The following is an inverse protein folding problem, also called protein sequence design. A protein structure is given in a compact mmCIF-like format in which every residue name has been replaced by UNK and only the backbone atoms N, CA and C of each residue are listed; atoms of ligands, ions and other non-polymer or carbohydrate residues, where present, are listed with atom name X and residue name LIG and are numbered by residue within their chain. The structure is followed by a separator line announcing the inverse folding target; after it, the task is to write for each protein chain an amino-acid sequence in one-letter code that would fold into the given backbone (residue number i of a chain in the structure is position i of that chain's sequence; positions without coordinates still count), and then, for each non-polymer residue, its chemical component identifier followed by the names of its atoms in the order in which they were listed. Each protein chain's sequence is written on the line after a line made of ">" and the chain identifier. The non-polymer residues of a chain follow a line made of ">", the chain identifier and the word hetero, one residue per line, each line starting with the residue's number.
data_IF_471112257925
#
_entry.id   IF_471112257925
#
_cell.length_a   1.000
_cell.length_b   1.000
_cell.length_c   1.000
_cell.angle_alpha   90.00
_cell.angle_beta   90.00
_cell.angle_gamma   90.00
#
_symmetry.space_group_name_H-M   'P 1'
#
loop_
_entity.id
_entity.type
_entity.pdbx_description
1 polymer ?
#
# COMPACT_ATOMS: atom_id res chain seq x y z
N UNK A 1 71.43 -77.71 -19.61
CA UNK A 1 71.37 -77.52 -18.26
C UNK A 1 71.44 -78.24 -17.62
N UNK A 2 72.27 -79.57 -18.00
CA UNK A 2 72.55 -80.48 -16.92
C UNK A 2 74.52 -80.35 -16.38
N UNK A 3 75.33 -79.60 -17.70
CA UNK A 3 76.86 -79.14 -17.57
C UNK A 3 76.99 -78.25 -16.08
N UNK A 4 75.93 -76.84 -16.38
CA UNK A 4 76.16 -75.95 -15.22
C UNK A 4 76.36 -76.66 -13.53
N UNK A 5 75.35 -77.90 -13.45
CA UNK A 5 74.89 -78.71 -12.43
C UNK A 5 76.63 -79.47 -11.77
N UNK A 6 76.99 -80.19 -13.24
CA UNK A 6 78.32 -80.76 -13.05
C UNK A 6 79.45 -80.02 -12.74
N UNK A 7 79.66 -79.18 -13.03
CA UNK A 7 80.72 -77.80 -13.04
C UNK A 7 80.76 -77.65 -11.76
N UNK A 8 79.43 -77.43 -11.11
CA UNK A 8 78.74 -76.72 -9.66
C UNK A 8 79.58 -77.78 -8.45
N UNK A 9 79.25 -79.06 -8.84
CA UNK A 9 79.73 -80.61 -8.39
C UNK A 9 81.17 -80.36 -8.15
N UNK A 10 81.93 -80.37 -9.29
CA UNK A 10 83.23 -81.16 -9.59
C UNK A 10 84.02 -79.53 -8.65
N UNK A 11 83.38 -78.66 -8.57
CA UNK A 11 83.79 -77.14 -8.03
C UNK A 11 83.73 -77.18 -6.34
N UNK A 12 82.47 -77.95 -5.83
CA UNK A 12 82.28 -78.72 -4.52
C UNK A 12 83.43 -79.34 -4.41
N UNK A 13 83.69 -80.37 -5.10
CA UNK A 13 84.43 -81.54 -4.71
C UNK A 13 85.89 -81.39 -4.43
N UNK A 14 86.42 -80.12 -5.40
CA UNK A 14 87.81 -79.51 -5.41
C UNK A 14 88.02 -78.62 -4.17
N UNK A 15 86.78 -77.76 -3.61
CA UNK A 15 87.13 -77.15 -2.32
C UNK A 15 86.82 -78.24 -1.05
N UNK A 16 86.42 -79.02 -1.14
CA UNK A 16 86.26 -80.35 -0.35
C UNK A 16 87.47 -80.48 0.00
N UNK A 17 88.59 -80.81 -1.37
CA UNK A 17 89.46 -81.63 -1.26
C UNK A 17 90.48 -80.95 -0.88
N UNK A 18 90.70 -79.44 -0.90
CA UNK A 18 91.49 -78.27 -0.80
C UNK A 18 91.27 -77.94 0.97
N UNK A 19 90.38 -78.06 0.77
CA UNK A 19 89.86 -78.07 2.50
C UNK A 19 90.96 -78.59 3.25
N UNK A 20 90.77 -79.92 3.10
CA UNK A 20 91.29 -81.07 3.81
C UNK A 20 93.01 -81.26 3.95
N UNK A 21 93.70 -80.32 2.64
CA UNK A 21 94.94 -79.97 2.97
C UNK A 21 95.28 -79.19 3.50
N UNK A 22 94.69 -78.24 3.92
CA UNK A 22 95.03 -77.24 4.95
C UNK A 22 95.08 -77.82 6.33
N UNK A 23 94.51 -78.96 6.74
CA UNK A 23 94.33 -78.81 8.13
C UNK A 23 95.57 -80.09 7.98
N UNK A 24 95.98 -80.60 7.20
CA UNK A 24 96.80 -82.35 7.99
C UNK A 24 98.57 -81.74 7.43
N UNK A 25 98.91 -80.64 7.33
CA UNK A 25 100.63 -80.03 7.10
C UNK A 25 100.60 -79.34 8.43
N UNK A 26 100.92 -80.02 9.78
CA UNK A 26 101.91 -79.66 11.08
C UNK A 26 101.28 -80.06 12.14
N UNK A 27 101.90 -81.61 11.62
CA UNK A 27 101.92 -82.75 12.71
C UNK A 27 102.93 -83.78 11.92
N UNK A 28 103.98 -84.05 12.28
CA UNK A 28 104.73 -85.29 12.55
C UNK A 28 106.60 -84.81 12.27
N UNK A 29 107.37 -84.25 13.61
CA UNK A 29 108.34 -84.82 13.95
C UNK A 29 109.67 -84.37 13.27
N UNK A 30 110.20 -83.50 14.26
CA UNK A 30 111.70 -84.04 14.44
C UNK A 30 112.37 -83.33 15.61
N UNK A 31 112.78 -84.04 16.64
CA UNK A 31 113.94 -83.72 17.47
C UNK A 31 114.28 -83.57 18.60
N UNK A 32 113.21 -83.87 19.94
CA UNK A 32 113.66 -83.72 21.00
C UNK A 32 115.12 -83.13 21.24
N UNK A 33 115.08 -81.95 21.78
CA UNK A 33 115.76 -81.33 22.91
C UNK A 33 115.17 -81.22 23.72
N UNK A 34 115.85 -82.25 25.23
CA UNK A 34 115.64 -81.98 26.69
C UNK A 34 116.20 -80.39 26.73
N UNK A 35 115.89 -79.56 27.13
CA UNK A 35 116.56 -78.52 28.16
C UNK A 35 115.81 -78.86 29.15
N UNK A 36 116.18 -78.21 30.63
CA UNK A 36 115.80 -78.85 32.22
C UNK A 36 114.55 -77.89 32.27
N UNK A 37 113.53 -78.28 33.18
CA UNK A 37 112.78 -77.52 33.94
C UNK A 37 113.65 -77.29 34.92
N UNK A 38 113.24 -76.44 35.93
CA UNK A 38 113.29 -75.77 37.26
C UNK A 38 113.90 -74.19 36.77
N UNK A 39 113.66 -72.68 36.66
CA UNK A 39 112.53 -72.64 38.37
C UNK A 39 111.99 -71.72 38.05
N UNK A 40 110.71 -71.35 38.45
CA UNK A 40 110.56 -69.93 38.55
C UNK A 40 109.45 -69.10 37.22
N UNK A 41 108.49 -70.19 36.89
CA UNK A 41 107.34 -69.38 36.85
C UNK A 41 106.17 -68.90 37.73
N UNK A 42 106.34 -68.02 38.44
CA UNK A 42 104.56 -67.50 39.23
C UNK A 42 103.84 -67.67 38.56
N UNK A 43 103.25 -68.05 38.93
CA UNK A 43 102.07 -68.41 38.57
C UNK A 43 101.42 -66.82 37.84
N UNK A 44 101.18 -66.82 36.44
CA UNK A 44 100.49 -65.39 36.53
C UNK A 44 99.04 -65.98 36.87
N UNK A 45 98.53 -65.64 38.08
CA UNK A 45 97.13 -65.18 38.63
C UNK A 45 96.54 -63.99 38.08
N UNK A 46 96.83 -64.04 36.88
CA UNK A 46 96.70 -62.67 36.10
C UNK A 46 95.58 -63.19 34.99
N UNK A 47 94.94 -64.29 34.51
CA UNK A 47 94.05 -64.71 34.04
C UNK A 47 92.30 -64.52 34.78
N UNK A 48 92.76 -64.69 36.04
CA UNK A 48 91.26 -64.35 36.62
C UNK A 48 90.59 -62.40 36.76
N UNK A 49 92.18 -62.04 36.78
CA UNK A 49 92.02 -60.57 36.67
C UNK A 49 91.23 -59.88 35.45
N UNK A 50 91.97 -60.82 33.94
CA UNK A 50 91.16 -60.24 33.18
C UNK A 50 89.92 -60.67 32.73
N UNK A 51 89.88 -61.91 33.38
CA UNK A 51 88.57 -62.50 33.18
C UNK A 51 87.28 -60.81 33.99
N UNK A 52 87.42 -60.69 35.55
CA UNK A 52 87.33 -59.91 36.13
C UNK A 52 86.53 -58.32 35.33
N UNK A 53 87.89 -58.13 35.06
CA UNK A 53 88.08 -57.29 34.06
C UNK A 53 87.48 -56.93 32.85
N UNK A 54 86.94 -58.00 32.16
CA UNK A 54 86.27 -57.69 31.11
C UNK A 54 84.55 -58.22 31.45
N UNK A 55 84.25 -58.74 32.65
CA UNK A 55 82.84 -58.62 33.11
C UNK A 55 82.80 -57.10 33.67
N UNK A 56 83.68 -56.53 33.89
CA UNK A 56 83.14 -54.99 34.49
C UNK A 56 83.17 -54.28 33.26
N UNK A 57 84.23 -54.53 32.12
CA UNK A 57 83.94 -53.42 31.36
C UNK A 57 82.16 -53.62 30.24
N UNK A 58 82.04 -55.55 30.64
CA UNK A 58 80.42 -55.69 29.31
C UNK A 58 79.69 -55.20 30.68
N UNK A 59 79.80 -55.14 31.83
CA UNK A 59 78.70 -54.51 32.69
C UNK A 59 78.46 -53.42 33.04
N UNK A 60 79.26 -52.80 32.56
CA UNK A 60 79.20 -51.43 32.39
C UNK A 60 78.82 -50.98 31.37
N UNK A 61 79.37 -51.40 30.24
CA UNK A 61 78.75 -50.75 28.76
C UNK A 61 77.17 -51.37 28.43
N UNK A 62 76.95 -52.44 29.07
CA UNK A 62 75.45 -52.94 29.06
C UNK A 62 74.97 -51.93 30.09
N UNK A 63 75.10 -51.18 31.32
CA UNK A 63 74.38 -50.21 32.16
C UNK A 63 74.10 -48.98 31.32
N UNK A 64 75.57 -48.75 30.59
CA UNK A 64 75.50 -47.60 29.96
C UNK A 64 74.40 -47.16 28.40
N UNK A 65 74.43 -48.33 28.03
CA UNK A 65 73.46 -48.64 26.94
C UNK A 65 71.73 -48.73 27.62
N UNK A 66 71.41 -49.55 28.35
CA UNK A 66 70.40 -49.21 29.00
C UNK A 66 69.74 -47.92 29.52
N UNK A 67 70.55 -46.93 29.80
CA UNK A 67 70.54 -45.57 30.84
C UNK A 67 70.52 -44.95 29.73
N UNK A 68 71.25 -45.20 28.45
CA UNK A 68 71.51 -44.22 27.07
C UNK A 68 69.79 -44.80 26.60
N UNK A 69 69.29 -46.07 26.34
CA UNK A 69 68.30 -46.61 25.83
C UNK A 69 66.89 -45.98 26.88
N UNK A 70 66.98 -46.07 27.90
CA UNK A 70 65.53 -45.11 28.85
C UNK A 70 65.52 -43.38 28.58
N UNK A 71 67.22 -42.88 28.31
CA UNK A 71 67.03 -41.46 27.98
C UNK A 71 66.36 -41.49 26.64
N UNK A 72 66.34 -42.10 25.71
CA UNK A 72 65.59 -42.31 23.86
C UNK A 72 64.57 -42.50 24.42
N UNK A 73 63.89 -43.27 25.14
CA UNK A 73 62.84 -43.74 25.30
C UNK A 73 61.85 -42.56 26.13
N UNK A 74 62.40 -41.94 27.03
CA UNK A 74 61.91 -40.44 27.46
C UNK A 74 61.68 -39.47 26.66
N UNK A 75 62.43 -38.98 25.74
CA UNK A 75 62.38 -38.39 24.66
C UNK A 75 61.03 -38.61 23.86
N UNK A 76 61.06 -39.88 23.34
CA UNK A 76 60.04 -40.28 22.46
C UNK A 76 59.03 -40.18 22.94
N UNK A 77 58.84 -40.29 24.47
CA UNK A 77 57.48 -40.57 25.74
C UNK A 77 57.05 -39.01 25.35
N UNK A 78 58.06 -38.02 26.00
CA UNK A 78 57.40 -36.53 25.77
C UNK A 78 57.01 -36.27 24.25
N UNK A 79 57.49 -36.59 23.05
CA UNK A 79 57.40 -36.41 21.48
C UNK A 79 55.28 -36.65 21.77
N UNK A 80 55.33 -38.19 22.31
CA UNK A 80 54.05 -39.55 21.83
C UNK A 80 53.00 -38.25 22.55
N UNK A 81 53.65 -37.52 24.56
CA UNK A 81 52.37 -36.95 25.06
C UNK A 81 51.98 -36.03 24.08
N UNK A 82 53.20 -35.34 23.62
CA UNK A 82 52.62 -33.90 22.90
C UNK A 82 52.31 -33.44 21.64
N UNK A 83 52.27 -35.28 20.74
CA UNK A 83 51.33 -35.42 19.61
C UNK A 83 49.64 -35.50 20.25
N UNK A 84 49.87 -36.29 21.42
CA UNK A 84 48.45 -36.54 22.02
C UNK A 84 48.02 -35.39 22.49
N UNK A 85 48.20 -34.45 22.77
CA UNK A 85 47.47 -33.03 23.08
C UNK A 85 47.23 -32.31 22.19
N UNK A 86 48.36 -32.06 20.88
CA UNK A 86 47.73 -31.62 19.93
C UNK A 86 46.74 -32.28 18.83
N UNK A 87 46.51 -33.48 18.59
CA UNK A 87 45.71 -34.34 18.50
C UNK A 87 44.15 -34.18 19.58
N UNK A 88 44.15 -34.23 20.54
CA UNK A 88 43.10 -33.99 21.35
C UNK A 88 42.86 -32.71 21.24
N UNK A 89 43.59 -31.67 21.10
CA UNK A 89 43.28 -30.06 20.77
C UNK A 89 42.19 -30.37 19.59
N UNK A 90 42.78 -30.64 18.22
CA UNK A 90 42.44 -30.85 17.09
C UNK A 90 40.82 -31.25 17.18
N UNK A 91 40.76 -32.55 17.79
CA UNK A 91 39.01 -33.32 17.90
C UNK A 91 38.47 -32.18 18.64
N UNK A 92 38.79 -31.70 19.15
CA UNK A 92 37.94 -30.81 20.43
C UNK A 92 37.46 -29.93 19.43
N UNK A 93 38.27 -29.06 18.55
CA UNK A 93 37.75 -28.43 17.44
C UNK A 93 37.18 -28.48 16.37
N UNK A 94 36.90 -30.11 15.96
CA UNK A 94 35.90 -30.45 14.95
C UNK A 94 34.99 -31.05 15.89
N UNK A 95 34.90 -31.42 17.20
CA UNK A 95 33.48 -31.68 17.43
C UNK A 95 32.77 -30.37 17.86
N UNK A 96 33.17 -28.92 17.84
CA UNK A 96 32.58 -27.95 18.31
C UNK A 96 32.40 -27.78 16.51
N UNK A 97 32.84 -27.31 15.61
CA UNK A 97 32.54 -27.04 14.53
C UNK A 97 31.29 -28.02 14.13
N UNK A 98 31.25 -29.50 14.09
CA UNK A 98 30.09 -30.19 14.15
C UNK A 98 28.97 -29.93 14.76
N UNK A 99 29.23 -29.35 15.87
CA UNK A 99 28.07 -29.07 16.66
C UNK A 99 27.13 -27.71 16.54
N UNK A 100 28.49 -26.94 15.83
CA UNK A 100 27.95 -25.55 15.43
C UNK A 100 26.79 -26.25 13.75
N UNK A 101 27.32 -26.68 12.98
CA UNK A 101 27.03 -27.40 11.72
C UNK A 101 25.63 -28.21 11.84
N UNK A 102 25.54 -28.96 12.94
CA UNK A 102 24.38 -29.45 13.35
C UNK A 102 23.28 -28.33 13.59
N UNK A 103 23.59 -27.21 14.68
CA UNK A 103 22.40 -26.14 14.99
C UNK A 103 21.86 -25.91 13.21
N UNK A 104 23.06 -25.46 12.07
CA UNK A 104 22.27 -25.06 11.22
C UNK A 104 21.14 -25.19 10.24
N UNK A 105 20.77 -26.50 9.99
CA UNK A 105 19.27 -26.51 9.66
C UNK A 105 17.92 -26.24 10.85
N UNK A 106 18.35 -25.92 12.19
CA UNK A 106 17.19 -25.75 12.76
C UNK A 106 17.27 -24.26 12.72
N UNK A 107 18.26 -23.48 12.45
CA UNK A 107 17.96 -22.08 11.68
C UNK A 107 17.71 -21.59 10.94
N UNK A 108 17.97 -22.66 9.61
CA UNK A 108 17.13 -22.50 8.42
C UNK A 108 15.94 -22.99 8.68
N UNK A 109 14.99 -23.43 9.52
CA UNK A 109 13.63 -23.60 9.61
C UNK A 109 13.19 -22.74 10.60
N UNK A 110 14.01 -21.84 11.62
CA UNK A 110 13.46 -20.57 12.13
C UNK A 110 13.45 -19.29 10.70
N UNK A 111 14.57 -19.37 9.95
CA UNK A 111 14.05 -18.53 8.56
C UNK A 111 13.45 -19.00 7.61
N UNK A 112 12.62 -19.94 7.49
CA UNK A 112 11.63 -20.75 6.80
C UNK A 112 10.19 -19.97 7.59
N UNK A 113 10.32 -20.61 8.74
CA UNK A 113 9.28 -19.67 9.68
C UNK A 113 9.01 -18.27 9.33
N UNK A 114 10.16 -17.44 9.57
CA UNK A 114 9.75 -16.14 9.65
C UNK A 114 9.86 -15.44 8.35
N UNK A 115 9.84 -16.81 7.17
CA UNK A 115 9.44 -16.17 5.57
C UNK A 115 8.28 -16.36 5.52
N UNK A 116 7.78 -17.34 6.02
CA UNK A 116 6.29 -17.86 6.10
C UNK A 116 5.49 -16.93 6.49
N UNK A 117 6.04 -16.24 7.47
CA UNK A 117 5.41 -15.29 8.37
C UNK A 117 5.39 -13.86 7.71
N UNK A 118 6.35 -13.92 6.98
CA UNK A 118 6.47 -12.10 6.26
C UNK A 118 5.07 -12.15 5.00
N UNK A 119 5.32 -13.29 4.52
CA UNK A 119 4.25 -14.07 3.26
C UNK A 119 2.91 -13.98 3.96
N UNK A 120 2.45 -14.49 4.85
CA UNK A 120 1.51 -14.02 5.49
C UNK A 120 0.37 -12.59 5.93
N UNK A 121 1.68 -11.89 6.54
CA UNK A 121 1.35 -10.48 7.07
C UNK A 121 1.20 -9.86 5.57
N UNK A 122 1.90 -9.99 4.57
CA UNK A 122 1.73 -9.30 3.40
C UNK A 122 0.20 -9.63 2.60
N UNK A 123 -0.26 -10.81 2.71
CA UNK A 123 -1.56 -11.29 2.37
C UNK A 123 -2.65 -10.76 3.36
N UNK A 124 -2.48 -10.44 4.74
CA UNK A 124 -3.20 -9.63 5.41
C UNK A 124 -3.26 -8.26 4.95
N UNK A 125 -2.00 -7.94 4.61
CA UNK A 125 -1.80 -5.98 3.82
C UNK A 125 -2.82 -5.84 3.05
N UNK A 126 -2.81 -7.19 1.86
CA UNK A 126 -3.62 -7.14 0.32
C UNK A 126 -4.56 -6.83 0.61
N UNK A 127 -5.20 -7.74 1.73
CA UNK A 127 -6.61 -7.96 2.24
C UNK A 127 -6.90 -6.39 2.92
N UNK A 128 -6.52 -5.70 3.67
CA UNK A 128 -7.20 -4.70 4.62
C UNK A 128 -7.12 -3.45 3.20
N UNK A 129 -5.89 -3.52 2.22
CA UNK A 129 -5.69 -2.40 1.33
C UNK A 129 -7.01 -2.63 0.35
N UNK A 130 -7.38 -3.96 0.03
CA UNK A 130 -8.84 -3.95 -1.08
C UNK A 130 -10.26 -3.26 0.42
N UNK A 131 -10.08 -3.62 1.13
CA UNK A 131 -11.00 -3.22 2.05
C UNK A 131 -11.54 -1.84 2.41
N UNK A 132 -10.10 -1.23 2.48
CA UNK A 132 -9.90 -0.07 2.31
C UNK A 132 -10.64 0.78 1.24
N UNK A 133 -9.83 0.33 0.10
CA UNK A 133 -10.64 0.89 -1.50
C UNK A 133 -11.90 0.34 -1.57
N UNK A 134 -12.63 -0.48 -0.75
CA UNK A 134 -13.70 -0.17 -0.83
C UNK A 134 -14.41 0.36 -0.04
N UNK A 135 -14.07 0.64 1.39
CA UNK A 135 -14.61 1.65 2.42
C UNK A 135 -14.59 3.40 1.62
N UNK A 136 -13.33 3.69 0.91
CA UNK A 136 -13.47 4.45 0.43
C UNK A 136 -14.57 4.98 -1.01
N UNK A 137 -15.03 4.02 -1.53
CA UNK A 137 -15.95 3.72 -2.46
C UNK A 137 -17.17 4.13 -2.04
N UNK A 138 -17.24 3.40 -0.98
CA UNK A 138 -18.16 3.21 -0.07
C UNK A 138 -19.04 4.98 0.47
N UNK A 139 -17.71 5.57 0.82
CA UNK A 139 -18.03 7.04 1.24
C UNK A 139 -17.94 7.86 0.10
N UNK A 140 -17.44 7.64 -1.23
CA UNK A 140 -17.76 8.45 -2.07
C UNK A 140 -18.95 8.06 -2.74
N UNK A 141 -20.15 6.94 -2.58
CA UNK A 141 -20.67 6.84 -3.10
C UNK A 141 -21.85 7.50 -1.71
N UNK A 142 -21.53 7.48 -0.53
CA UNK A 142 -22.46 8.60 0.89
C UNK A 142 -22.08 9.88 -0.04
N UNK A 143 -21.26 10.66 0.00
CA UNK A 143 -21.14 11.78 -0.56
C UNK A 143 -21.87 12.16 -1.65
N UNK A 144 -22.03 11.59 -2.51
CA UNK A 144 -22.89 11.96 -4.33
C UNK A 144 -24.15 11.45 -3.54
N UNK A 145 -24.62 10.22 -2.63
CA UNK A 145 -26.12 10.30 -2.46
C UNK A 145 -26.73 11.55 -1.62
N UNK A 146 -25.71 12.05 -1.07
CA UNK A 146 -25.95 13.33 0.06
C UNK A 146 -26.14 14.44 -1.06
N UNK A 147 -25.38 14.39 -2.13
CA UNK A 147 -25.57 15.94 -2.71
C UNK A 147 -26.44 15.83 -3.71
N UNK A 148 -26.89 14.68 -4.18
CA UNK A 148 -28.18 14.25 -5.33
C UNK A 148 -29.55 14.77 -4.01
N UNK A 149 -29.20 14.47 -2.92
CA UNK A 149 -30.53 13.96 -1.68
C UNK A 149 -30.84 15.94 -1.61
N UNK A 150 -29.10 17.08 -1.85
CA UNK A 150 -29.97 18.28 -1.25
C UNK A 150 -30.26 18.88 -2.84
N UNK A 151 -30.22 18.36 -4.12
CA UNK A 151 -30.51 19.04 -5.03
C UNK A 151 -31.92 18.85 -5.25
N UNK A 152 -32.62 17.53 -4.87
CA UNK A 152 -33.93 17.04 -4.63
C UNK A 152 -34.06 18.24 -3.68
N UNK A 153 -33.84 18.37 -2.56
CA UNK A 153 -34.37 18.92 -1.69
C UNK A 153 -34.72 20.36 -2.15
N UNK A 154 -34.08 20.55 -3.02
CA UNK A 154 -33.73 22.71 -3.03
C UNK A 154 -34.97 22.21 -4.49
N UNK A 155 -35.11 21.59 -5.65
CA UNK A 155 -36.18 21.61 -6.27
C UNK A 155 -37.46 21.32 -5.78
N UNK A 156 -37.59 20.88 -4.77
CA UNK A 156 -39.01 20.49 -4.21
C UNK A 156 -38.93 22.02 -3.40
N UNK A 157 -38.43 22.41 -2.59
CA UNK A 157 -38.13 23.86 -1.74
C UNK A 157 -38.89 24.81 -3.07
N UNK A 158 -37.84 24.75 -4.14
CA UNK A 158 -38.98 26.14 -5.22
C UNK A 158 -39.62 25.23 -5.89
N UNK A 159 -40.25 24.59 -6.22
CA UNK A 159 -41.42 23.98 -6.43
C UNK A 159 -42.63 24.59 -5.70
N UNK A 160 -42.46 24.31 -4.11
CA UNK A 160 -43.21 24.58 -3.05
C UNK A 160 -43.43 26.19 -3.10
N UNK A 161 -42.48 26.89 -3.41
CA UNK A 161 -42.59 28.24 -3.12
C UNK A 161 -42.66 29.04 -5.12
N UNK A 162 -42.93 28.23 -5.82
CA UNK A 162 -43.65 28.89 -6.84
C UNK A 162 -45.35 28.47 -6.92
N UNK A 163 -45.55 27.02 -6.42
CA UNK A 163 -46.78 27.22 -5.96
C UNK A 163 -47.09 28.01 -4.82
N UNK A 164 -46.93 28.18 -3.76
CA UNK A 164 -47.42 29.68 -3.25
C UNK A 164 -47.21 30.96 -3.74
N UNK A 165 -46.71 31.31 -4.89
CA UNK A 165 -46.64 32.35 -5.25
C UNK A 165 -47.77 32.55 -6.20
N UNK A 166 -47.73 31.54 -6.63
CA UNK A 166 -48.81 31.61 -7.81
C UNK A 166 -50.24 31.88 -6.62
N UNK A 167 -50.40 30.64 -6.16
CA UNK A 167 -52.03 31.05 -5.03
C UNK A 167 -52.18 32.38 -4.64
N UNK A 168 -50.84 32.85 -4.29
CA UNK A 168 -51.19 34.21 -3.13
C UNK A 168 -51.49 35.15 -4.59
N UNK A 169 -51.24 35.17 -6.01
CA UNK A 169 -51.25 35.96 -7.04
C UNK A 169 -52.71 35.73 -7.39
N UNK A 170 -53.53 34.59 -6.92
CA UNK A 170 -55.04 34.22 -7.52
C UNK A 170 -55.38 35.09 -6.52
N UNK A 171 -55.35 34.66 -4.98
CA UNK A 171 -56.31 35.48 -4.18
C UNK A 171 -55.65 36.86 -3.86
N UNK A 172 -54.82 37.61 -4.66
CA UNK A 172 -54.76 39.24 -4.94
C UNK A 172 -55.53 39.33 -6.06
N UNK A 173 -55.18 38.88 -7.19
CA UNK A 173 -56.27 39.22 -8.50
C UNK A 173 -57.71 39.18 -8.43
N UNK A 174 -58.24 37.90 -7.35
CA UNK A 174 -59.45 37.77 -6.86
C UNK A 174 -60.14 38.83 -6.16
N UNK A 175 -59.42 39.17 -4.94
CA UNK A 175 -59.63 40.18 -4.31
C UNK A 175 -59.70 41.43 -5.14
N UNK A 176 -58.82 42.28 -5.64
CA UNK A 176 -58.81 42.83 -6.60
C UNK A 176 -60.00 43.38 -7.61
N UNK A 177 -60.33 41.34 -7.98
CA UNK A 177 -61.83 41.20 -8.83
C UNK A 177 -62.86 42.10 -8.11
N UNK A 178 -62.67 41.58 -6.70
CA UNK A 178 -63.96 41.61 -6.26
C UNK A 178 -64.33 43.10 -5.63
N UNK A 179 -63.02 44.04 -5.06
CA UNK A 179 -62.93 45.60 -5.19
C UNK A 179 -63.64 45.71 -5.97
N UNK A 180 -63.10 45.41 -7.62
CA UNK A 180 -63.79 46.46 -8.66
C UNK A 180 -64.99 45.95 -8.94
N UNK A 181 -65.46 45.16 -8.81
CA UNK A 181 -66.62 45.13 -8.90
C UNK A 181 -67.59 45.68 -7.86
N UNK A 182 -67.59 46.01 -6.81
CA UNK A 182 -67.81 46.68 -5.01
C UNK A 182 -68.16 48.03 -5.63
N UNK A 183 -66.90 48.93 -6.37
CA UNK A 183 -66.75 50.15 -6.51
C UNK A 183 -67.62 50.30 -7.82
N UNK A 184 -67.46 49.13 -8.84
CA UNK A 184 -68.45 49.43 -10.02
C UNK A 184 -70.34 49.52 -9.01
N UNK A 185 -70.57 48.31 -8.67
CA UNK A 185 -71.94 48.66 -7.72
C UNK A 185 -71.79 49.30 -7.05
N UNK A 186 -71.54 50.04 -5.92
CA UNK A 186 -71.12 51.38 -5.49
C UNK A 186 -71.67 52.57 -6.07
N UNK A 187 -70.43 52.71 -6.89
CA UNK A 187 -70.96 53.99 -8.34
C UNK A 187 -72.68 53.86 -8.98
N UNK A 188 -72.67 52.72 -9.48
CA UNK A 188 -74.34 52.42 -10.22
C UNK A 188 -75.25 52.31 -9.07
N UNK A 189 -75.49 52.19 -7.57
CA UNK A 189 -76.29 52.67 -6.45
C UNK A 189 -76.15 54.03 -6.53
N UNK A 190 -74.77 55.13 -6.38
CA UNK A 190 -74.76 56.15 -6.34
C UNK A 190 -76.06 57.25 -7.22
N UNK A 191 -75.29 56.91 -9.01
CA UNK A 191 -76.32 57.29 -9.59
C UNK A 191 -77.85 56.84 -10.22
N UNK A 192 -78.07 55.54 -9.52
CA UNK A 192 -79.39 55.54 -8.99
C UNK A 192 -80.16 56.40 -7.56
N UNK A 193 -79.42 56.42 -6.68
CA UNK A 193 -79.94 57.57 -5.81
C UNK A 193 -79.84 59.00 -5.85
N UNK A 194 -78.72 59.45 -6.94
CA UNK A 194 -78.94 61.36 -7.51
C UNK A 194 -80.04 60.98 -8.67
N UNK A 195 -80.36 60.16 -9.44
CA UNK A 195 -81.57 60.09 -9.68
C UNK A 195 -82.42 60.05 -9.04
N UNK A 196 -83.15 59.13 -8.31
CA UNK A 196 -84.19 59.27 -7.21
C UNK A 196 -84.13 60.82 -6.42
N UNK A 197 -83.42 61.23 -6.19
CA UNK A 197 -83.39 62.45 -5.20
C UNK A 197 -83.81 63.47 -6.61
N UNK A 198 -83.45 63.57 -7.68
CA UNK A 198 -83.68 64.33 -9.01
C UNK A 198 -85.34 64.35 -9.09
N UNK A 199 -85.58 63.31 -8.89
CA UNK A 199 -87.36 62.91 -9.39
C UNK A 199 -87.99 63.79 -8.31
N UNK A 200 -87.60 63.18 -7.21
CA UNK A 200 -87.98 63.49 -6.03
C UNK A 200 -87.87 65.12 -5.68
N UNK A 201 -86.84 65.98 -6.19
CA UNK A 201 -86.79 67.35 -5.92
C UNK A 201 -87.82 67.86 -6.86
N UNK A 202 -88.02 67.11 -8.37
CA UNK A 202 -89.24 67.65 -9.00
C UNK A 202 -90.42 67.91 -8.60
N UNK A 203 -90.78 66.41 -7.53
CA UNK A 203 -91.75 65.94 -7.57
C UNK A 203 -92.40 67.21 -6.22
N UNK A 204 -91.36 67.39 -5.38
CA UNK A 204 -91.45 68.41 -3.85
C UNK A 204 -91.60 70.17 -4.92
N UNK A 205 -90.88 70.30 -6.39
CA UNK A 205 -91.17 71.68 -6.48
C UNK A 205 -92.45 71.74 -6.89
N UNK A 206 -92.80 70.64 -8.18
CA UNK A 206 -94.82 70.42 -8.57
C UNK A 206 -95.27 70.66 -7.10
N UNK A 207 -95.35 69.83 -6.45
CA UNK A 207 -96.36 70.42 -5.01
C UNK A 207 -96.18 71.35 -4.45
N UNK A 208 -95.08 72.37 -4.57
CA UNK A 208 -94.90 73.99 -4.03
C UNK A 208 -95.60 74.42 -4.93
N UNK A 209 -95.38 74.29 -6.17
CA UNK A 209 -95.94 74.95 -6.81
C UNK A 209 -97.33 75.01 -7.21
N UNK A 210 -98.14 74.20 -6.70
CA UNK A 210 -99.48 73.48 -6.65
C UNK A 210 -100.08 74.89 -5.91
N UNK A 211 -99.31 73.91 -4.31
CA UNK A 211 -100.10 74.87 -2.95
C UNK A 211 -99.88 76.50 -3.34
N UNK A 212 -99.18 76.99 -4.29
CA UNK A 212 -98.66 78.11 -4.43
C UNK A 212 -99.67 79.24 -5.02
N UNK A 213 -100.23 77.92 -5.95
CA UNK A 213 -100.64 78.62 -7.29
C UNK A 213 -102.19 77.81 -7.58
N UNK A 214 -102.56 77.05 -7.48
CA UNK A 214 -103.77 76.08 -7.66
C UNK A 214 -103.98 75.35 -8.56
N UNK A 215 -102.87 75.69 -9.47
CA UNK A 215 -102.76 74.48 -10.63
C UNK A 215 -101.48 74.37 -11.08
N UNK A 216 -101.38 72.63 -11.48
CA UNK A 216 -100.29 72.32 -11.96
C UNK A 216 -100.04 72.59 -13.24
N UNK A 217 -99.01 72.92 -13.43
CA UNK A 217 -98.56 73.22 -14.54
C UNK A 217 -97.85 71.73 -14.94
N UNK A 218 -98.55 71.52 -15.88
CA UNK A 218 -98.13 69.96 -16.75
C UNK A 218 -96.97 70.71 -17.40
N UNK A 219 -95.49 70.26 -17.03
CA UNK A 219 -94.66 70.47 -18.30
C UNK A 219 -94.73 69.63 -19.56
N UNK A 220 -94.69 70.57 -20.63
CA UNK A 220 -94.88 70.49 -21.71
C UNK A 220 -93.65 69.44 -21.73
N UNK A 221 -94.38 67.74 -22.59
CA UNK A 221 -93.25 66.68 -22.56
C UNK A 221 -91.89 68.12 -24.10
N UNK A 222 -90.83 67.65 -23.38
CA UNK A 222 -90.07 68.30 -24.03
C UNK A 222 -89.93 66.95 -25.33
N UNK A 223 -90.05 66.93 -26.24
CA UNK A 223 -90.10 66.07 -27.37
C UNK A 223 -90.11 64.60 -27.04
N UNK A 224 -91.83 64.39 -27.91
CA UNK A 224 -91.89 62.76 -28.09
C UNK A 224 -91.28 62.54 -29.10
N UNK A 225 -89.82 61.66 -28.87
CA UNK A 225 -88.87 60.96 -29.51
C UNK A 225 -88.98 59.69 -29.27
N UNK A 226 -90.61 59.02 -29.66
CA UNK A 226 -90.94 57.41 -29.88
C UNK A 226 -90.05 56.61 -30.96
N UNK A 227 -89.32 57.01 -31.43
CA UNK A 227 -89.02 56.46 -32.67
C UNK A 227 -87.18 55.86 -33.13
N UNK A 228 -86.33 56.47 -31.65
CA UNK A 228 -84.96 56.06 -31.81
C UNK A 228 -84.58 54.88 -30.95
N UNK A 229 -85.83 54.05 -30.52
CA UNK A 229 -84.96 52.79 -29.93
C UNK A 229 -84.50 51.72 -30.99
N UNK A 230 -84.94 51.90 -31.97
CA UNK A 230 -84.94 51.06 -33.35
C UNK A 230 -83.86 51.20 -34.02
N UNK A 231 -83.00 52.44 -33.35
CA UNK A 231 -81.28 53.19 -33.93
C UNK A 231 -80.45 52.71 -32.69
N UNK A 232 -80.37 52.31 -31.92
CA UNK A 232 -78.94 51.23 -31.62
C UNK A 232 -77.94 51.08 -31.77
N UNK A 233 -77.16 52.26 -32.79
CA UNK A 233 -76.22 51.69 -33.57
C UNK A 233 -74.84 52.11 -32.40
N UNK A 234 -73.70 51.06 -32.48
CA UNK A 234 -72.82 50.81 -31.81
C UNK A 234 -71.54 51.76 -32.29
N UNK A 235 -72.03 53.21 -31.71
CA UNK A 235 -71.43 54.57 -31.58
C UNK A 235 -69.99 54.95 -31.96
N UNK A 236 -69.20 53.85 -30.96
CA UNK A 236 -68.01 53.69 -30.07
C UNK A 236 -67.67 52.98 -31.18
N UNK A 237 -66.34 53.35 -32.06
CA UNK A 237 -66.06 52.48 -33.44
C UNK A 237 -64.71 51.32 -32.08
N UNK A 238 -64.53 51.50 -30.64
CA UNK A 238 -63.54 50.89 -30.29
C UNK A 238 -64.39 50.23 -29.35
N UNK A 239 -65.65 49.72 -29.09
CA UNK A 239 -66.75 48.95 -28.92
C UNK A 239 -67.41 48.27 -29.82
N UNK A 240 -67.17 48.29 -31.04
CA UNK A 240 -67.31 47.52 -32.48
C UNK A 240 -66.81 46.37 -33.08
N UNK A 241 -65.17 47.06 -32.50
CA UNK A 241 -63.89 46.37 -32.45
C UNK A 241 -63.93 45.28 -31.00
N UNK A 242 -64.15 45.70 -30.02
CA UNK A 242 -64.11 44.76 -28.70
C UNK A 242 -65.02 43.52 -28.97
N UNK A 243 -66.11 43.90 -30.02
CA UNK A 243 -67.07 43.17 -29.99
C UNK A 243 -66.49 41.65 -31.38
N UNK A 244 -65.99 42.47 -32.87
CA UNK A 244 -65.58 41.64 -33.60
C UNK A 244 -64.43 40.76 -32.78
N UNK A 245 -63.45 41.23 -31.62
CA UNK A 245 -62.61 40.51 -31.31
C UNK A 245 -63.06 39.32 -30.68
N UNK A 246 -64.07 39.77 -29.70
CA UNK A 246 -64.97 38.64 -28.95
C UNK A 246 -65.65 37.69 -29.75
N UNK A 247 -66.12 38.39 -30.88
CA UNK A 247 -66.57 37.08 -31.76
C UNK A 247 -65.88 36.22 -32.68
N UNK A 248 -64.88 36.53 -32.99
CA UNK A 248 -63.78 36.04 -33.50
C UNK A 248 -62.83 35.24 -32.99
N UNK A 249 -62.62 35.38 -31.86
CA UNK A 249 -61.90 34.77 -30.80
C UNK A 249 -62.67 33.27 -30.22
N UNK A 250 -63.83 33.11 -30.45
CA UNK A 250 -64.53 31.87 -30.56
C UNK A 250 -64.63 30.84 -31.49
N UNK A 251 -63.96 31.76 -32.90
CA UNK A 251 -63.67 30.66 -33.94
C UNK A 251 -62.51 29.49 -34.33
N UNK A 252 -61.73 30.41 -33.94
CA UNK A 252 -60.58 29.56 -34.66
C UNK A 252 -59.05 28.99 -33.38
N UNK A 253 -59.93 27.79 -32.76
CA UNK A 253 -59.38 26.78 -32.27
C UNK A 253 -60.36 25.80 -31.59
N UNK A 254 -61.31 25.16 -32.00
CA UNK A 254 -61.66 24.21 -32.20
C UNK A 254 -60.98 22.90 -32.68
N UNK A 255 -59.70 22.98 -31.75
CA UNK A 255 -58.79 21.72 -32.30
C UNK A 255 -58.59 21.08 -31.05
N UNK A 256 -59.62 20.30 -30.30
CA UNK A 256 -59.64 19.01 -29.89
C UNK A 256 -59.24 19.55 -28.18
N UNK A 257 -59.82 19.80 -27.24
CA UNK A 257 -59.89 18.95 -25.96
C UNK A 257 -60.12 19.87 -25.07
N UNK A 258 -61.07 20.38 -24.11
CA UNK A 258 -61.61 20.34 -22.94
C UNK A 258 -62.93 20.48 -22.53
N UNK A 259 -63.68 19.33 -22.12
CA UNK A 259 -65.09 19.24 -21.78
C UNK A 259 -64.99 18.99 -19.97
N UNK A 260 -65.69 19.79 -20.37
CA UNK A 260 -65.75 19.95 -18.17
C UNK A 260 -67.56 19.68 -17.72
N UNK A 261 -67.66 18.60 -17.65
CA UNK A 261 -68.97 18.60 -16.59
C UNK A 261 -68.71 16.93 -16.20
N UNK A 262 -68.60 16.45 -14.86
CA UNK A 262 -69.16 16.16 -14.08
C UNK A 262 -67.38 14.92 -13.44
N UNK A 263 -67.54 15.15 -12.20
CA UNK A 263 -66.49 14.22 -11.88
C UNK A 263 -67.33 13.15 -10.77
N UNK A 264 -66.90 12.47 -10.03
CA UNK A 264 -65.49 11.63 -9.72
C UNK A 264 -65.69 10.13 -9.72
N UNK A 265 -64.50 9.98 -10.31
CA UNK A 265 -63.81 8.57 -9.52
C UNK A 265 -62.94 7.91 -9.83
N UNK A 266 -62.65 6.86 -8.87
CA UNK A 266 -60.86 6.67 -8.22
C UNK A 266 -59.94 5.73 -8.90
N UNK A 267 -58.78 5.96 -8.71
CA UNK A 267 -58.09 4.64 -8.80
C UNK A 267 -56.88 4.78 -10.28
N UNK A 268 -55.96 5.24 -9.58
CA UNK A 268 -54.86 4.69 -9.39
C UNK A 268 -53.84 4.66 -11.06
N UNK A 269 -52.79 5.68 -10.88
CA UNK A 269 -51.12 5.05 -11.38
C UNK A 269 -50.99 4.02 -12.74
N UNK A 270 -50.50 4.92 -13.24
CA UNK A 270 -49.08 4.45 -13.56
C UNK A 270 -48.42 5.44 -14.86
N UNK A 271 -47.07 6.18 -14.60
CA UNK A 271 -46.32 7.14 -15.78
C UNK A 271 -45.30 6.05 -16.25
N UNK A 272 -45.19 6.09 -16.78
CA UNK A 272 -43.92 5.42 -17.90
C UNK A 272 -43.85 6.59 -19.04
N UNK A 273 -42.63 7.49 -19.09
CA UNK A 273 -41.98 8.09 -20.01
C UNK A 273 -40.62 8.43 -20.00
N UNK A 274 -39.97 7.34 -20.54
CA UNK A 274 -37.83 7.84 -21.03
C UNK A 274 -38.37 9.27 -21.67
N UNK A 275 -38.03 9.92 -22.45
CA UNK A 275 -35.86 10.17 -22.14
C UNK A 275 -35.95 11.43 -22.62
N UNK A 276 -34.19 11.31 -21.93
CA UNK A 276 -33.62 12.90 -22.80
C UNK A 276 -33.02 14.28 -22.61
N UNK A 277 -31.77 14.23 -22.13
CA UNK A 277 -30.55 15.35 -22.20
C UNK A 277 -29.31 14.67 -21.79
N UNK A 278 -28.24 14.15 -22.19
CA UNK A 278 -27.20 14.81 -22.33
C UNK A 278 -26.24 15.79 -20.93
N UNK A 279 -24.52 15.06 -20.70
CA UNK A 279 -24.21 15.84 -21.83
C UNK A 279 -22.38 15.03 -21.06
N UNK A 280 -21.41 14.96 -21.47
CA UNK A 280 -20.26 14.44 -20.83
C UNK A 280 -19.32 15.71 -20.95
N UNK A 281 -18.51 15.82 -19.86
CA UNK A 281 -16.84 16.01 -19.72
C UNK A 281 -16.33 17.64 -19.35
N UNK A 282 -15.45 17.67 -18.81
CA UNK A 282 -14.97 19.18 -18.10
C UNK A 282 -13.72 19.59 -19.00
N UNK A 283 -12.75 20.46 -18.35
CA UNK A 283 -12.53 21.35 -17.49
C UNK A 283 -12.14 23.08 -17.22
N UNK A 284 -11.01 23.11 -16.54
CA UNK A 284 -10.87 23.75 -15.12
C UNK A 284 -10.34 24.92 -14.85
N UNK A 285 -9.93 25.39 -14.18
CA UNK A 285 -9.31 26.66 -13.54
C UNK A 285 -9.66 28.18 -12.58
N UNK A 286 -8.93 27.86 -11.53
CA UNK A 286 -8.08 29.17 -10.60
C UNK A 286 -8.68 30.53 -10.77
N UNK A 287 -8.57 31.14 -9.78
CA UNK A 287 -8.02 32.63 -9.11
C UNK A 287 -8.32 33.01 -7.82
N UNK A 288 -7.64 33.38 -6.65
CA UNK A 288 -7.06 34.16 -6.34
C UNK A 288 -7.82 35.48 -5.69
N UNK A 289 -7.68 35.61 -4.82
CA UNK A 289 -7.28 36.92 -4.36
C UNK A 289 -7.69 37.07 -2.76
N UNK A 290 -6.86 37.00 -1.44
CA UNK A 290 -5.89 37.57 -1.31
C UNK A 290 -6.33 39.18 -0.08
N UNK A 291 -5.99 39.10 1.24
CA UNK A 291 -5.87 39.88 2.01
C UNK A 291 -6.64 40.44 3.15
N UNK A 292 -6.43 40.30 3.93
CA UNK A 292 -5.87 41.32 5.54
C UNK A 292 -6.29 42.48 5.55
N UNK A 293 -6.73 42.66 6.78
CA UNK A 293 -6.05 42.44 8.70
C UNK A 293 -6.40 43.31 9.43
N UNK A 294 -6.38 43.30 11.11
CA UNK A 294 -6.09 43.84 11.89
C UNK A 294 -7.20 43.49 12.76
N UNK A 295 -6.24 42.94 14.22
CA UNK A 295 -5.43 43.54 14.87
C UNK A 295 -6.27 44.03 15.99
N UNK A 296 -6.27 43.10 17.61
CA UNK A 296 -7.00 44.18 18.66
C UNK A 296 -6.45 43.08 19.63
N UNK A 297 -5.12 43.58 20.05
CA UNK A 297 -4.72 43.02 21.67
C UNK A 297 -5.30 43.54 22.65
N UNK A 298 -5.37 42.70 23.68
CA UNK A 298 -5.59 43.25 25.50
C UNK A 298 -5.28 42.48 26.29
N UNK A 299 -4.56 42.46 27.41
CA UNK A 299 -3.90 42.19 28.09
C UNK A 299 -5.09 42.35 29.42
N UNK A 300 -5.32 41.75 30.78
CA UNK A 300 -4.15 41.08 31.60
C UNK A 300 -5.35 40.03 32.64
N UNK A 301 -4.39 39.56 33.41
CA UNK A 301 -5.27 38.75 34.94
C UNK A 301 -5.54 37.77 35.16
N UNK A 302 -4.58 37.10 35.70
CA UNK A 302 -4.65 36.13 36.82
C UNK A 302 -5.82 35.19 37.72
N UNK A 303 -5.54 34.08 37.61
CA UNK A 303 -5.75 33.47 38.86
C UNK A 303 -5.57 31.78 38.53
N UNK A 304 -4.69 31.63 39.00
CA UNK A 304 -4.00 30.23 39.67
C UNK A 304 -4.73 28.65 39.40
N UNK A 305 -3.89 28.05 38.85
CA UNK A 305 -4.21 26.47 39.18
C UNK A 305 -2.88 25.15 38.74
N UNK A 306 -1.74 25.05 39.23
CA UNK A 306 -1.03 24.53 38.89
C UNK A 306 -1.82 22.89 38.46
N UNK A 307 -0.95 21.96 37.42
CA UNK A 307 -0.75 20.86 37.04
C UNK A 307 0.01 20.73 35.90
N UNK A 308 1.08 20.49 36.00
CA UNK A 308 1.70 19.32 35.15
C UNK A 308 1.89 18.47 33.69
N UNK A 309 2.96 18.29 33.63
CA UNK A 309 3.96 17.84 32.53
C UNK A 309 3.60 18.63 31.13
N UNK A 310 4.56 18.63 30.00
CA UNK A 310 6.08 18.22 30.01
C UNK A 310 7.13 18.64 28.70
N UNK A 311 8.12 18.48 28.41
CA UNK A 311 8.90 19.56 27.71
C UNK A 311 8.25 18.97 26.47
N UNK A 312 8.40 20.13 25.32
CA UNK A 312 8.57 19.64 23.97
C UNK A 312 9.84 19.56 23.35
N UNK A 313 10.05 18.00 22.56
CA UNK A 313 11.19 17.53 22.16
C UNK A 313 11.00 18.11 20.93
N UNK A 314 11.85 18.50 20.07
CA UNK A 314 12.30 18.74 18.77
C UNK A 314 13.01 17.78 18.11
N UNK A 315 12.41 16.97 16.69
CA UNK A 315 12.76 16.34 16.31
C UNK A 315 13.88 16.48 15.35
N UNK A 316 15.21 16.37 15.06
CA UNK A 316 16.31 16.92 13.77
C UNK A 316 15.43 15.72 12.98
N UNK A 317 15.59 16.32 11.49
CA UNK A 317 15.48 15.33 10.54
C UNK A 317 16.60 15.54 9.89
N UNK A 318 17.35 13.84 9.97
CA UNK A 318 18.96 13.63 9.33
C UNK A 318 17.75 12.74 8.23
N UNK A 319 17.96 13.44 6.83
CA UNK A 319 18.18 12.60 5.62
C UNK A 319 19.17 11.63 5.11
N UNK A 320 19.44 10.81 5.45
CA UNK A 320 20.05 9.11 4.77
C UNK A 320 19.74 9.03 3.52
N UNK A 321 20.47 9.53 2.82
CA UNK A 321 20.56 8.71 1.51
C UNK A 321 22.07 7.72 1.36
N UNK A 322 21.02 6.48 0.62
CA UNK A 322 22.30 5.33 0.61
C UNK A 322 22.41 4.95 -0.68
N UNK A 323 23.42 5.71 -1.62
CA UNK A 323 23.68 5.18 -2.99
C UNK A 323 24.91 5.16 -3.10
N UNK A 324 25.35 3.30 -4.07
CA UNK A 324 26.44 3.24 -3.90
C UNK A 324 26.76 3.59 -5.25
N UNK A 325 27.98 4.29 -5.75
CA UNK A 325 28.93 4.72 -6.85
C UNK A 325 30.06 3.51 -6.64
N UNK A 326 30.27 2.27 -6.76
CA UNK A 326 31.55 1.91 -7.12
C UNK A 326 31.65 1.05 -8.33
N UNK A 327 32.93 1.54 -9.29
CA UNK A 327 33.81 1.31 -10.22
C UNK A 327 33.12 1.23 -11.70
N UNK A 328 34.08 3.00 -12.22
CA UNK A 328 34.69 3.04 -13.10
C UNK A 328 35.56 3.53 -13.45
N UNK A 329 36.76 3.02 -13.89
CA UNK A 329 37.95 3.86 -14.62
C UNK A 329 38.96 4.27 -13.90
N UNK A 330 40.13 2.90 -13.66
CA UNK A 330 41.09 3.51 -14.41
C UNK A 330 42.00 2.45 -15.32
N UNK A 331 41.90 2.25 -16.29
CA UNK A 331 42.97 1.74 -17.62
C UNK A 331 44.45 2.57 -17.03
N UNK A 332 45.23 1.40 -17.28
CA UNK A 332 46.89 1.83 -17.93
C UNK A 332 47.33 0.78 -18.33
N UNK A 333 47.12 0.00 -19.25
CA UNK A 333 48.11 -0.87 -19.94
C UNK A 333 49.56 -0.54 -20.19
N UNK A 334 50.72 -1.63 -19.60
CA UNK A 334 51.92 -1.36 -20.37
C UNK A 334 52.65 -3.40 -20.27
N UNK A 335 52.45 -3.55 -21.58
CA UNK A 335 53.34 -4.51 -21.60
C UNK A 335 53.91 -5.84 -21.51
N UNK A 336 53.95 -7.41 -21.61
CA UNK A 336 54.45 -8.62 -21.69
C UNK A 336 53.44 -9.49 -22.03
N UNK A 337 53.26 -10.47 -23.03
CA UNK A 337 54.48 -10.56 -24.16
C UNK A 337 54.11 -12.71 -24.14
N UNK A 338 53.28 -13.48 -25.13
CA UNK A 338 54.09 -14.43 -25.67
C UNK A 338 53.32 -15.63 -25.13
N UNK A 339 52.68 -16.50 -26.00
CA UNK A 339 52.51 -17.83 -26.08
C UNK A 339 51.08 -18.39 -25.31
N UNK A 340 50.86 -19.64 -25.59
CA UNK A 340 50.29 -20.56 -26.72
C UNK A 340 49.47 -21.34 -26.81
N UNK A 341 48.94 -21.54 -28.16
CA UNK A 341 48.09 -22.53 -27.95
C UNK A 341 46.77 -22.66 -27.82
N UNK A 342 46.10 -22.57 -29.04
CA UNK A 342 44.64 -23.36 -29.64
C UNK A 342 44.61 -25.11 -29.96
N UNK A 343 43.55 -25.94 -30.57
CA UNK A 343 42.24 -25.52 -30.55
C UNK A 343 41.55 -26.74 -30.31
N UNK A 344 40.21 -26.82 -30.74
CA UNK A 344 38.83 -27.34 -30.99
C UNK A 344 38.13 -27.72 -29.75
N UNK A 345 36.79 -27.75 -30.29
CA UNK A 345 35.75 -28.33 -30.62
C UNK A 345 35.02 -29.11 -29.94
N UNK A 346 33.52 -28.54 -29.65
CA UNK A 346 32.24 -29.24 -30.05
C UNK A 346 31.11 -29.12 -29.53
N UNK A 347 30.24 -28.25 -29.72
CA UNK A 347 29.01 -28.52 -29.38
C UNK A 347 28.60 -30.09 -30.02
N UNK A 348 26.98 -31.08 -30.24
CA UNK A 348 26.20 -30.44 -29.67
C UNK A 348 25.06 -31.35 -29.00
N UNK A 349 23.96 -30.71 -28.09
CA UNK A 349 23.37 -31.12 -28.04
C UNK A 349 22.46 -32.07 -28.43
N UNK A 350 21.76 -33.28 -27.28
CA UNK A 350 21.04 -34.33 -27.31
C UNK A 350 19.67 -34.62 -26.45
#
# INVERSE_FOLDING_TARGET
>A
MFENFRERLHMVQQDFTTGFKTLGDKSRDTKVRRRPRFEESLPHFSAGLDILSRYEESWFLLHRRTKDCAQAAEAVDGDMVMLSAHWERKRAALTQLQEQLQSVPAFIGDLDAMTANIAHLEGDFEEMESKLMYLETLCCQCEQQTVQQQHINQLEAYKKKKRKEVEALEVELNSEHAQKVAELEQTMKQKLRERQKVYEEAFNQDVQQYLSTGYLQHREQAGTDVRVLDQMTVTNISDQEALDDFLNSTGDDISTGSSLTSGPDLESCSSESEMKSQMIQAPPTKNQASNQAAAWEQEEEEAASEESYEPLVQSDEEDIQPDMSLVALQDVGTLRGSDESDPAEDLPSG
#
